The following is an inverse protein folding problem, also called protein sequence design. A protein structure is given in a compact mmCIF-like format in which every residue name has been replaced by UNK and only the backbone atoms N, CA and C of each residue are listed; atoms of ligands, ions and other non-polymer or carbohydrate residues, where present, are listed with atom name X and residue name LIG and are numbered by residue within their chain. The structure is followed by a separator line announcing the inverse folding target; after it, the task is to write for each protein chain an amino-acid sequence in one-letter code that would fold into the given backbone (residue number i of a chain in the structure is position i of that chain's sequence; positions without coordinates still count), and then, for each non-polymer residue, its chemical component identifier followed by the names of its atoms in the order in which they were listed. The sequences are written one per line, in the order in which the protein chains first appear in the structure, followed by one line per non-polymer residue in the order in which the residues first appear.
data_IF_055608331673
#
_entry.id   IF_055608331673
#
_cell.length_a   1.000
_cell.length_b   1.000
_cell.length_c   1.000
_cell.angle_alpha   90.00
_cell.angle_beta   90.00
_cell.angle_gamma   90.00
#
_symmetry.space_group_name_H-M   'P 1'
#
loop_
_entity.id
_entity.type
_entity.pdbx_description
1 polymer ?
#
# COMPACT_ATOMS: atom_id res chain seq x y z
N UNK A 1 7.86 11.31 12.47
CA UNK A 1 7.20 10.30 11.29
C UNK A 1 5.54 11.25 10.94
N UNK A 2 4.96 11.34 11.52
CA UNK A 2 3.73 11.87 11.26
C UNK A 2 4.05 13.25 10.72
N UNK A 3 4.56 14.14 11.26
CA UNK A 3 4.96 15.14 9.90
C UNK A 3 5.58 14.99 8.56
N UNK A 4 5.78 14.16 8.16
CA UNK A 4 5.81 13.87 6.85
C UNK A 4 4.72 13.25 6.27
N UNK A 5 4.04 11.90 7.25
CA UNK A 5 3.21 11.31 6.60
C UNK A 5 2.07 11.99 6.30
N UNK A 6 1.70 12.69 7.42
CA UNK A 6 -0.25 13.39 6.83
C UNK A 6 -0.06 14.27 6.03
N UNK A 7 0.95 15.71 5.61
CA UNK A 7 1.19 16.06 4.12
C UNK A 7 0.44 15.35 3.13
N UNK A 8 1.84 14.02 2.74
CA UNK A 8 1.64 13.04 1.61
C UNK A 8 -0.12 12.67 1.90
N UNK A 9 -0.89 12.29 2.50
CA UNK A 9 -1.66 11.56 2.45
C UNK A 9 -2.62 12.87 2.25
N UNK A 10 -2.54 13.86 2.42
CA UNK A 10 -3.81 14.98 2.53
C UNK A 10 -3.74 15.51 0.87
N UNK A 11 -2.37 15.83 0.26
CA UNK A 11 -2.21 15.86 -1.02
C UNK A 11 -3.12 14.52 -1.65
N UNK A 12 -2.49 13.03 -1.59
CA UNK A 12 -2.91 12.08 -2.50
C UNK A 12 -4.51 11.70 -1.55
N UNK A 13 -5.11 11.74 -0.83
CA UNK A 13 -6.73 11.43 -0.35
C UNK A 13 -7.38 12.15 -0.11
N UNK A 14 -8.83 12.32 -0.54
CA UNK A 14 -9.92 12.81 -0.45
C UNK A 14 -10.49 13.31 0.66
N UNK A 15 -10.57 14.54 0.98
CA UNK A 15 -11.27 14.75 2.82
C UNK A 15 -12.47 14.28 3.07
N UNK A 16 -12.53 13.67 3.87
CA UNK A 16 -14.22 12.93 4.73
C UNK A 16 -13.69 11.31 3.83
N UNK A 17 -11.99 10.92 3.17
CA UNK A 17 -12.42 9.35 2.94
C UNK A 17 -12.96 8.44 4.20
N UNK A 18 -12.75 7.30 3.88
CA UNK A 18 -12.32 6.38 5.40
C UNK A 18 -11.01 5.70 4.75
N UNK A 19 -10.29 5.74 5.97
CA UNK A 19 -9.05 5.28 5.49
C UNK A 19 -8.96 4.20 6.74
N UNK A 20 -8.57 3.33 6.31
CA UNK A 20 -7.84 1.53 7.00
C UNK A 20 -6.45 1.66 7.28
N UNK A 21 -5.95 1.33 8.46
CA UNK A 21 -4.67 1.28 8.68
C UNK A 21 -4.29 0.38 9.75
N UNK A 22 -2.83 -0.21 10.21
CA UNK A 22 -2.33 -0.97 11.21
C UNK A 22 -2.52 0.13 12.47
N UNK A 23 -2.18 -0.39 13.54
CA UNK A 23 -1.59 -0.02 14.95
C UNK A 23 -0.68 0.94 14.91
N UNK A 24 -0.22 0.71 13.65
CA UNK A 24 1.37 1.60 14.27
C UNK A 24 1.27 2.99 14.17
N UNK A 25 2.08 3.62 15.36
CA UNK A 25 1.72 4.52 16.25
C UNK A 25 1.78 6.03 15.25
N UNK A 26 2.51 6.15 14.06
CA UNK A 26 2.58 7.10 12.78
C UNK A 26 1.03 7.36 12.16
N UNK A 27 0.54 6.62 12.56
CA UNK A 27 -1.07 6.79 11.99
C UNK A 27 -1.84 7.53 12.78
N UNK A 28 -1.37 7.62 14.52
CA UNK A 28 -2.20 8.89 15.33
C UNK A 28 -2.82 9.92 15.01
N UNK A 29 -2.24 10.42 14.37
CA UNK A 29 -2.78 11.58 13.56
C UNK A 29 -3.51 11.62 13.04
N UNK A 30 -3.98 10.52 12.24
CA UNK A 30 -5.41 10.27 10.97
C UNK A 30 -6.62 10.44 12.27
N UNK A 31 -6.77 9.85 13.26
CA UNK A 31 -8.07 10.29 14.40
C UNK A 31 -8.10 11.53 14.50
N UNK A 32 -7.72 12.45 14.56
CA UNK A 32 -7.56 13.94 14.66
C UNK A 32 -7.76 14.66 13.38
N UNK A 33 -7.31 14.23 12.45
CA UNK A 33 -7.40 14.59 11.20
C UNK A 33 -9.21 14.58 10.69
N UNK A 34 -9.49 15.37 9.04
CA UNK A 34 -10.20 15.42 8.34
C UNK A 34 -10.20 13.91 7.86
N UNK A 35 -10.00 12.88 8.34
CA UNK A 35 -10.38 11.80 7.52
C UNK A 35 -10.91 10.26 8.72
N UNK A 36 -11.61 9.62 8.15
CA UNK A 36 -12.84 8.69 8.64
C UNK A 36 -11.84 7.27 9.11
N UNK A 37 -11.10 7.03 10.02
CA UNK A 37 -10.01 6.67 10.01
C UNK A 37 -10.24 5.20 11.32
N UNK A 38 -10.30 4.07 10.48
CA UNK A 38 -10.25 2.46 11.58
C UNK A 38 -9.21 1.95 11.17
N UNK A 39 -8.76 1.38 12.37
CA UNK A 39 -7.90 0.41 12.46
C UNK A 39 -7.90 -1.00 12.77
N UNK A 40 -6.50 -1.35 12.03
CA UNK A 40 -7.18 -2.91 12.25
C UNK A 40 -5.64 -3.57 12.92
N UNK A 41 -5.71 -4.24 14.38
CA UNK A 41 -4.54 -4.48 15.08
C UNK A 41 -3.90 -5.91 15.10
N UNK A 42 -3.35 -6.21 13.89
CA UNK A 42 -2.67 -7.51 13.19
C UNK A 42 -2.28 -8.35 14.33
N UNK A 43 -2.20 -7.85 16.08
CA UNK A 43 -1.80 -8.64 16.58
C UNK A 43 -2.81 -9.27 17.56
N UNK A 44 -3.59 -9.06 17.07
CA UNK A 44 -4.72 -9.25 17.82
C UNK A 44 -6.02 -10.25 17.13
N UNK A 45 -6.29 -9.60 15.62
CA UNK A 45 -7.49 -9.78 14.82
C UNK A 45 -7.29 -9.78 13.35
N UNK A 46 -7.27 -10.50 12.68
CA UNK A 46 -6.17 -10.67 10.95
C UNK A 46 -7.64 -9.09 9.80
N UNK A 47 -8.86 -9.14 10.89
CA UNK A 47 -9.98 -8.04 10.27
C UNK A 47 -11.13 -8.07 11.16
N UNK A 48 -11.69 -7.22 11.13
CA UNK A 48 -12.99 -7.09 11.92
C UNK A 48 -14.14 -6.40 11.34
N UNK A 49 -15.08 -7.18 11.37
CA UNK A 49 -15.99 -7.66 10.07
C UNK A 49 -15.55 -7.78 9.00
N UNK A 50 -15.42 -6.78 8.11
CA UNK A 50 -15.21 -6.36 6.64
C UNK A 50 -14.27 -4.98 6.67
N UNK A 51 -13.51 -4.76 7.59
CA UNK A 51 -12.35 -4.31 7.68
C UNK A 51 -11.12 -4.68 7.81
N UNK A 52 -10.73 -5.15 6.47
CA UNK A 52 -9.04 -5.62 7.02
C UNK A 52 -8.12 -5.05 5.89
N UNK A 53 -6.70 -4.58 6.02
CA UNK A 53 -5.52 -4.07 5.15
C UNK A 53 -4.85 -5.10 4.28
N UNK A 54 -5.81 -6.39 4.53
CA UNK A 54 -4.37 -7.78 3.91
C UNK A 54 -4.47 -6.92 2.03
N UNK A 55 -5.21 -6.51 1.47
CA UNK A 55 -5.09 -6.08 0.20
C UNK A 55 -3.29 -5.62 -0.16
N UNK A 56 -3.47 -4.28 0.88
CA UNK A 56 -2.43 -3.70 0.40
C UNK A 56 -1.00 -4.76 1.69
N UNK A 57 -1.21 -5.36 2.67
CA UNK A 57 -0.12 -6.34 2.69
C UNK A 57 0.30 -7.32 1.56
N UNK A 58 -0.94 -7.99 0.82
CA UNK A 58 -0.36 -9.03 -0.12
C UNK A 58 0.47 -8.26 -1.42
N UNK A 59 -0.07 -6.91 -1.37
CA UNK A 59 0.45 -6.50 -2.53
C UNK A 59 2.21 -6.07 -2.33
N UNK A 60 2.47 -5.67 -1.07
CA UNK A 60 3.75 -5.41 -0.63
C UNK A 60 4.67 -6.84 -0.87
N UNK A 61 3.79 -7.95 0.13
CA UNK A 61 4.32 -9.08 -0.36
C UNK A 61 5.04 -9.74 -1.41
N UNK A 62 4.54 -9.34 -2.28
CA UNK A 62 4.32 -10.06 -3.94
C UNK A 62 5.40 -8.70 -4.72
N UNK A 63 5.32 -7.69 -4.27
CA UNK A 63 6.27 -6.60 -4.59
C UNK A 63 8.26 -6.74 -4.04
N UNK A 64 7.73 -6.89 -2.74
CA UNK A 64 9.00 -7.70 -2.19
C UNK A 64 9.17 -8.49 -2.54
N UNK A 65 8.93 -9.67 -3.04
CA UNK A 65 9.32 -10.71 -3.31
C UNK A 65 9.84 -10.80 -5.31
N UNK A 66 9.49 -9.88 -6.01
CA UNK A 66 9.59 -9.68 -7.00
C UNK A 66 11.40 -8.66 -6.84
N UNK A 67 10.78 -7.62 -6.45
CA UNK A 67 11.89 -6.53 -6.48
C UNK A 67 13.28 -7.43 -5.71
N UNK A 68 13.20 -7.96 -4.83
CA UNK A 68 14.38 -9.12 -3.95
C UNK A 68 15.61 -9.77 -5.13
N UNK A 69 14.48 -10.03 -6.25
CA UNK A 69 15.33 -10.47 -8.17
C UNK A 69 16.25 -9.72 -8.24
N UNK A 70 16.38 -8.41 -8.30
CA UNK A 70 17.24 -7.12 -8.54
C UNK A 70 18.18 -7.16 -7.92
N UNK A 71 19.89 -7.36 -8.20
CA UNK A 71 20.81 -7.28 -7.09
C UNK A 71 20.87 -5.69 -6.62
N UNK A 72 19.94 -5.22 -6.13
CA UNK A 72 19.39 -3.42 -6.00
C UNK A 72 18.71 -2.79 -7.36
N UNK A 73 18.14 -1.88 -6.91
CA UNK A 73 17.48 -0.93 -8.08
C UNK A 73 18.15 0.43 -7.40
N UNK A 74 18.22 0.74 -8.61
CA UNK A 74 18.97 2.56 -8.89
C UNK A 74 17.87 3.51 -8.63
N UNK A 75 18.12 3.92 -7.34
CA UNK A 75 16.97 5.20 -6.34
C UNK A 75 16.32 6.41 -7.42
N UNK A 76 16.81 6.25 -8.67
CA UNK A 76 16.33 6.94 -9.59
C UNK A 76 15.41 6.47 -10.70
N UNK A 77 15.29 5.14 -10.71
CA UNK A 77 14.51 4.35 -11.34
C UNK A 77 13.13 3.88 -10.17
N UNK A 78 13.43 3.56 -8.76
CA UNK A 78 12.72 2.75 -8.29
C UNK A 78 11.20 2.73 -8.22
N UNK A 79 11.05 4.34 -8.70
CA UNK A 79 9.15 4.62 -8.87
C UNK A 79 8.72 3.75 -10.25
N UNK A 80 9.57 3.80 -11.28
CA UNK A 80 9.34 2.33 -12.29
C UNK A 80 8.94 1.00 -12.05
N UNK A 81 9.91 0.51 -11.33
CA UNK A 81 9.67 -0.80 -10.64
C UNK A 81 8.51 -0.80 -9.78
N UNK A 82 7.95 0.02 -8.66
CA UNK A 82 6.54 0.00 -8.05
C UNK A 82 5.71 -0.17 -8.80
N UNK A 83 5.79 1.10 -9.86
CA UNK A 83 4.85 1.13 -10.96
C UNK A 83 4.32 -0.33 -11.77
N UNK A 84 5.62 -0.95 -11.99
CA UNK A 84 5.46 -2.24 -12.91
C UNK A 84 4.89 -3.51 -11.87
N UNK A 85 5.32 -3.41 -10.55
CA UNK A 85 4.53 -4.27 -9.44
C UNK A 85 3.16 -3.86 -9.16
N UNK A 86 2.54 -2.78 -9.40
CA UNK A 86 1.18 -2.17 -9.11
C UNK A 86 0.69 -2.61 -10.26
N UNK A 87 0.94 -2.66 -11.84
CA UNK A 87 0.81 -3.19 -12.46
C UNK A 87 0.33 -5.07 -12.85
N UNK A 88 1.21 -5.60 -12.54
CA UNK A 88 1.09 -6.74 -12.47
C UNK A 88 0.17 -7.58 -11.32
N UNK A 89 0.40 -6.89 -10.58
CA UNK A 89 -0.54 -7.35 -9.51
C UNK A 89 -2.20 -6.79 -9.88
N UNK A 90 -2.57 -5.50 -10.05
CA UNK A 90 -4.02 -5.47 -10.56
C UNK A 90 -4.08 -6.72 -12.26
N UNK A 91 -3.59 -7.19 -12.33
CA UNK A 91 -3.01 -7.75 -14.37
C UNK A 91 -2.67 -8.99 -13.77
N UNK A 92 -2.86 -9.67 -12.96
CA UNK A 92 -2.81 -11.20 -12.65
C UNK A 92 -2.82 -12.10 -13.41
N UNK A 93 -3.45 -12.00 -14.61
CA UNK A 93 -3.48 -13.01 -15.92
C UNK A 93 -2.27 -12.92 -16.64
N UNK A 94 -1.78 -13.97 -16.59
CA UNK A 94 -0.83 -14.13 -17.25
C UNK A 94 0.00 -14.12 -18.71
N UNK A 95 -1.28 -15.04 -19.19
CA UNK A 95 -1.75 -14.92 -20.82
C UNK A 95 -1.42 -13.50 -21.21
N UNK A 96 -2.60 -12.67 -20.29
CA UNK A 96 -2.93 -11.31 -21.13
C UNK A 96 -1.43 -10.57 -20.53
N UNK A 97 -0.81 -10.72 -19.17
CA UNK A 97 0.62 -10.12 -19.34
C UNK A 97 1.60 -10.66 -20.36
N UNK A 98 1.71 -11.58 -20.99
CA UNK A 98 3.00 -12.14 -22.05
C UNK A 98 2.17 -11.17 -23.22
N UNK A 99 1.40 -11.42 -23.69
CA UNK A 99 0.58 -10.69 -24.65
C UNK A 99 1.12 -9.33 -24.79
N UNK A 100 1.21 -8.53 -23.60
CA UNK A 100 1.58 -7.14 -23.55
C UNK A 100 3.05 -6.45 -23.61
N UNK A 101 3.73 -7.73 -23.10
CA UNK A 101 5.44 -7.59 -23.10
C UNK A 101 6.27 -7.99 -24.34
N UNK A 102 5.08 -8.42 -25.00
CA UNK A 102 5.88 -9.09 -26.57
C UNK A 102 5.71 -8.10 -27.69
#
# INVERSE_FOLDING_TARGET
QSATLLPIIREKVKPDSIVYTDFYRSYDVLDVSEFNHFRINHSTHFAEKQNHINGIENFWNQAKHHLRKFNCIPKAHFELYLKECEWRFNHSNLKSQISILK
#
